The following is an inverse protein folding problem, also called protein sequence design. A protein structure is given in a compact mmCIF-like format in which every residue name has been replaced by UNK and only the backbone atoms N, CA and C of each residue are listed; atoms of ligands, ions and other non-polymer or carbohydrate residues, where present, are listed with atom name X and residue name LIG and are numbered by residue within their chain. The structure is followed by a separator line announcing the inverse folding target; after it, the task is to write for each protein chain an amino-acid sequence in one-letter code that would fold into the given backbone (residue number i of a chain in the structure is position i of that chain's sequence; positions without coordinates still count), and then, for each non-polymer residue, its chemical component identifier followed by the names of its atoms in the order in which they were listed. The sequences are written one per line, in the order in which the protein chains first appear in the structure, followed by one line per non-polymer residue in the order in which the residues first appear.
data_IF_754183189446
#
_entry.id   IF_754183189446
#
_cell.length_a   1.000
_cell.length_b   1.000
_cell.length_c   1.000
_cell.angle_alpha   90.00
_cell.angle_beta   90.00
_cell.angle_gamma   90.00
#
_symmetry.space_group_name_H-M   'P 1'
#
loop_
_entity.id
_entity.type
_entity.pdbx_description
1 polymer ?
#
# COMPACT_ATOMS: atom_id res chain seq x y z
N UNK A 1 3.70 18.28 -3.30
CA UNK A 1 2.87 17.28 -3.17
C UNK A 1 3.21 16.38 -2.31
N UNK A 2 2.22 15.67 -1.96
CA UNK A 2 2.91 14.22 -1.38
C UNK A 2 1.70 13.12 -1.91
N UNK A 3 2.21 11.87 -2.11
CA UNK A 3 1.89 10.95 -2.51
C UNK A 3 1.90 9.81 -1.47
N UNK A 4 0.50 9.39 -1.10
CA UNK A 4 0.11 8.06 -0.31
C UNK A 4 -0.40 7.07 -1.12
N UNK A 5 -0.03 5.85 -1.59
CA UNK A 5 -0.46 4.77 -1.74
C UNK A 5 -0.58 3.42 -0.62
N UNK A 6 -1.92 3.44 0.13
CA UNK A 6 -2.28 2.37 1.00
C UNK A 6 -2.44 0.66 0.25
N UNK A 7 -2.01 -0.07 0.58
CA UNK A 7 -1.93 -1.36 0.08
C UNK A 7 -2.21 -2.66 1.39
N UNK A 8 -2.71 -3.80 0.75
CA UNK A 8 -3.01 -4.58 1.54
C UNK A 8 -2.33 -6.13 1.52
N UNK A 9 -2.14 -6.50 2.53
CA UNK A 9 -1.85 -8.38 2.50
C UNK A 9 -2.14 -9.23 3.49
N UNK A 10 -3.02 -10.31 2.95
CA UNK A 10 -3.90 -11.11 3.80
C UNK A 10 -5.41 -10.55 3.82
N UNK A 11 -6.14 -10.89 4.72
CA UNK A 11 -7.29 -10.67 4.91
C UNK A 11 -7.62 -10.54 6.55
N UNK A 12 -8.18 -9.36 7.01
CA UNK A 12 -8.57 -9.42 8.35
C UNK A 12 -9.44 -9.77 8.98
N UNK A 13 -9.91 -11.60 8.17
CA UNK A 13 -11.10 -12.41 9.10
C UNK A 13 -10.24 -12.86 10.19
N UNK A 14 -10.58 -12.85 11.20
CA UNK A 14 -10.87 -13.20 12.67
C UNK A 14 -11.17 -15.23 12.78
N UNK A 15 -12.58 -15.92 11.97
CA UNK A 15 -12.64 -16.76 12.16
C UNK A 15 -11.87 -17.72 11.66
N UNK A 16 -10.67 -18.50 12.64
CA UNK A 16 -9.82 -19.43 12.67
C UNK A 16 -10.26 -20.66 12.21
N UNK A 17 -11.15 -20.87 13.06
CA UNK A 17 -12.06 -21.91 13.01
C UNK A 17 -13.04 -22.52 11.35
N UNK A 18 -13.79 -21.87 10.91
CA UNK A 18 -14.50 -22.12 10.16
C UNK A 18 -14.24 -21.80 8.62
N UNK A 19 -13.36 -20.18 8.77
CA UNK A 19 -13.00 -19.92 7.14
C UNK A 19 -11.79 -19.74 6.93
N UNK A 20 -10.70 -20.05 8.19
CA UNK A 20 -9.40 -20.34 7.95
C UNK A 20 -8.67 -19.22 7.16
N UNK A 21 -8.52 -17.86 7.85
CA UNK A 21 -8.21 -16.76 7.51
C UNK A 21 -5.96 -16.83 7.63
N UNK A 22 -5.92 -15.52 7.01
CA UNK A 22 -4.22 -15.81 7.06
C UNK A 22 -4.41 -15.43 8.49
N UNK A 23 -2.73 -15.98 8.41
CA UNK A 23 -2.56 -15.68 10.06
C UNK A 23 -2.13 -13.67 10.51
N UNK A 24 -1.51 -13.77 9.35
CA UNK A 24 -0.72 -12.06 9.75
C UNK A 24 -1.30 -11.20 8.44
N UNK A 25 -2.08 -10.41 9.23
CA UNK A 25 -2.34 -8.96 8.78
C UNK A 25 -1.55 -7.87 8.32
N UNK A 26 -1.25 -7.50 7.21
CA UNK A 26 -0.33 -6.26 7.11
C UNK A 26 -0.81 -4.90 5.93
N UNK A 27 -0.94 -3.75 6.55
CA UNK A 27 -0.55 -2.52 6.03
C UNK A 27 0.20 -1.93 5.57
N UNK A 28 0.33 -1.51 4.63
CA UNK A 28 1.68 -0.75 3.61
C UNK A 28 1.27 0.47 3.22
N UNK A 29 2.10 1.52 3.84
CA UNK A 29 1.96 2.77 3.21
C UNK A 29 3.10 3.37 2.42
N UNK A 30 2.63 3.31 0.93
CA UNK A 30 4.34 4.01 0.46
C UNK A 30 3.75 5.42 0.06
N UNK A 31 5.05 6.23 0.85
CA UNK A 31 4.94 7.95 0.51
C UNK A 31 5.68 7.99 -0.54
N UNK A 32 5.43 9.11 -1.12
CA UNK A 32 6.62 9.64 -2.16
C UNK A 32 6.02 11.35 -2.39
N UNK A 33 7.48 11.81 -2.08
CA UNK A 33 7.33 13.34 -2.17
C UNK A 33 7.56 13.72 -3.43
N UNK A 34 6.91 14.85 -3.65
CA UNK A 34 7.45 15.08 -5.19
C UNK A 34 6.77 14.90 -6.73
N UNK A 35 6.13 15.06 -7.15
CA UNK A 35 5.39 15.09 -8.74
C UNK A 35 6.61 14.76 -9.40
N UNK A 36 7.78 14.52 -9.33
CA UNK A 36 8.96 14.04 -10.17
C UNK A 36 9.54 12.70 -9.77
N UNK A 37 9.33 12.51 -8.62
CA UNK A 37 9.18 11.12 -8.11
C UNK A 37 8.69 10.18 -8.33
N UNK A 38 6.94 10.45 -7.94
CA UNK A 38 6.45 9.88 -8.44
C UNK A 38 5.93 9.19 -9.72
N UNK A 39 6.54 10.16 -10.82
CA UNK A 39 6.52 10.05 -12.43
C UNK A 39 7.79 9.01 -12.91
N UNK A 40 8.96 9.11 -12.13
CA UNK A 40 10.19 8.06 -12.22
C UNK A 40 9.45 6.92 -12.00
N UNK A 41 8.98 6.53 -10.83
CA UNK A 41 8.62 5.22 -10.44
C UNK A 41 7.12 4.93 -11.39
N UNK A 42 6.43 5.58 -11.83
CA UNK A 42 5.32 5.28 -12.73
C UNK A 42 6.19 4.99 -13.93
N UNK A 43 6.72 5.58 -14.79
CA UNK A 43 7.41 5.38 -15.88
C UNK A 43 8.19 3.95 -15.66
N UNK A 44 9.19 3.42 -14.56
CA UNK A 44 9.65 2.63 -14.28
C UNK A 44 9.31 1.27 -14.04
N UNK A 45 7.97 1.47 -13.46
CA UNK A 45 6.80 0.43 -14.03
C UNK A 45 6.41 0.21 -14.87
N UNK A 46 6.01 0.60 -15.90
CA UNK A 46 5.55 0.77 -17.30
C UNK A 46 7.06 0.19 -18.14
N UNK A 47 8.10 0.40 -18.06
CA UNK A 47 9.18 0.35 -18.59
C UNK A 47 9.61 -1.23 -18.00
N UNK A 48 9.15 -1.97 -16.70
CA UNK A 48 9.66 -2.89 -16.10
C UNK A 48 8.61 -3.89 -17.23
N UNK A 49 7.28 -3.59 -16.87
CA UNK A 49 6.45 -4.40 -17.42
C UNK A 49 6.69 -4.60 -18.88
N UNK A 50 6.69 -3.71 -19.91
CA UNK A 50 7.32 -3.62 -21.29
C UNK A 50 8.04 -4.48 -21.57
N UNK A 51 9.42 -4.38 -20.81
CA UNK A 51 10.83 -5.04 -21.57
C UNK A 51 10.91 -6.27 -20.76
N UNK A 52 10.01 -6.62 -19.53
CA UNK A 52 11.08 -7.95 -18.77
C UNK A 52 9.25 -9.04 -18.41
N UNK A 53 8.41 -8.33 -18.65
CA UNK A 53 6.92 -9.22 -18.29
C UNK A 53 6.27 -9.04 -19.53
N UNK A 54 5.96 -8.42 -21.15
CA UNK A 54 5.85 -8.14 -21.87
C UNK A 54 6.41 -8.11 -23.11
N UNK A 55 7.26 -8.78 -23.36
CA UNK A 55 8.37 -8.17 -24.53
C UNK A 55 7.41 -9.03 -25.71
N UNK A 56 7.60 -7.98 -26.88
CA UNK A 56 6.69 -7.95 -28.18
C UNK A 56 7.17 -9.63 -28.47
N UNK A 57 8.25 -10.01 -28.48
CA UNK A 57 7.99 -11.55 -29.34
C UNK A 57 7.85 -12.68 -28.55
N UNK A 58 7.74 -13.13 -27.08
CA UNK A 58 7.77 -13.96 -26.54
C UNK A 58 6.35 -13.03 -24.84
N UNK A 59 5.52 -12.75 -25.60
CA UNK A 59 4.23 -12.94 -24.70
C UNK A 59 3.13 -13.99 -24.82
N UNK A 60 3.27 -14.94 -23.62
CA UNK A 60 2.35 -15.56 -23.59
C UNK A 60 0.80 -15.19 -22.97
N UNK A 61 1.19 -13.94 -22.27
CA UNK A 61 0.06 -13.68 -21.76
C UNK A 61 0.49 -11.87 -21.65
N UNK A 62 -0.48 -10.96 -21.46
CA UNK A 62 -0.35 -9.57 -21.38
C UNK A 62 -0.32 -9.27 -19.36
N UNK A 63 0.58 -9.21 -18.94
CA UNK A 63 0.45 -8.87 -17.70
C UNK A 63 0.25 -7.17 -17.17
N UNK A 64 -0.77 -6.99 -16.79
CA UNK A 64 -1.00 -5.28 -16.34
C UNK A 64 -0.33 -4.88 -15.48
N UNK A 65 0.19 -5.41 -14.30
CA UNK A 65 0.93 -5.55 -12.77
C UNK A 65 1.75 -6.41 -12.87
N UNK A 66 2.96 -5.20 -11.70
CA UNK A 66 4.14 -5.53 -11.61
C UNK A 66 4.10 -6.24 -9.84
N UNK A 67 3.64 -7.48 -9.81
CA UNK A 67 3.69 -8.14 -8.61
C UNK A 67 4.72 -8.61 -8.39
N UNK A 68 5.37 -8.53 -6.90
CA UNK A 68 6.38 -9.18 -6.29
C UNK A 68 6.35 -10.25 -6.13
N UNK A 69 5.40 -11.27 -6.21
CA UNK A 69 5.16 -12.50 -5.98
C UNK A 69 5.40 -13.21 -7.08
N UNK A 70 4.36 -12.74 -8.60
CA UNK A 70 4.97 -13.30 -9.51
C UNK A 70 5.81 -12.82 -10.55
N UNK A 71 6.79 -12.50 -10.09
CA UNK A 71 8.06 -12.42 -10.45
C UNK A 71 9.54 -12.46 -10.10
N UNK A 72 10.78 -12.89 -11.13
CA UNK A 72 11.94 -13.00 -10.95
C UNK A 72 12.56 -12.08 -10.02
N UNK A 73 13.79 -12.68 -9.20
CA UNK A 73 14.92 -11.78 -8.79
C UNK A 73 15.61 -10.77 -9.61
N UNK A 74 16.03 -10.81 -10.01
CA UNK A 74 16.61 -10.56 -11.58
C UNK A 74 15.69 -9.34 -11.87
N UNK A 75 14.45 -9.57 -11.97
CA UNK A 75 13.55 -8.43 -12.69
C UNK A 75 13.24 -7.40 -10.99
N UNK A 76 13.13 -7.81 -10.16
CA UNK A 76 13.51 -7.28 -8.61
C UNK A 76 14.65 -6.29 -9.25
N UNK A 77 15.29 -7.09 -8.48
CA UNK A 77 16.39 -5.65 -8.78
C UNK A 77 16.66 -4.86 -9.78
N UNK A 78 16.14 -5.29 -11.43
CA UNK A 78 15.94 -4.36 -12.51
C UNK A 78 14.90 -2.94 -11.73
N UNK A 79 13.94 -3.57 -11.06
CA UNK A 79 13.11 -2.33 -10.77
C UNK A 79 13.90 -1.54 -9.76
N UNK A 80 14.80 -1.93 -8.82
CA UNK A 80 14.65 -0.86 -7.64
C UNK A 80 16.34 -0.68 -8.14
N UNK A 81 17.39 -0.77 -8.65
CA UNK A 81 18.36 -0.39 -9.42
C UNK A 81 17.90 0.90 -9.93
N UNK A 82 17.15 0.88 -10.96
CA UNK A 82 16.36 2.01 -11.88
C UNK A 82 15.64 3.45 -10.38
N UNK A 83 14.96 2.88 -9.48
CA UNK A 83 14.55 3.47 -8.71
C UNK A 83 15.76 3.95 -7.70
N UNK A 84 16.95 3.52 -7.17
CA UNK A 84 17.62 3.77 -6.24
C UNK A 84 17.44 5.20 -6.11
N UNK A 85 18.02 6.05 -6.76
CA UNK A 85 18.05 7.55 -6.22
C UNK A 85 16.40 8.17 -6.10
N UNK A 86 15.30 7.59 -6.31
CA UNK A 86 14.25 8.04 -6.25
C UNK A 86 13.61 8.04 -4.69
N UNK A 87 13.62 9.46 -3.67
CA UNK A 87 13.45 9.32 -2.27
C UNK A 87 11.43 9.35 -2.37
N UNK A 88 11.18 7.82 -1.69
CA UNK A 88 10.28 7.60 -0.82
C UNK A 88 10.61 6.74 0.61
N UNK A 89 9.31 6.78 1.11
CA UNK A 89 9.12 6.09 1.83
C UNK A 89 8.66 4.70 2.67
N UNK A 90 8.47 3.92 2.82
CA UNK A 90 7.41 2.88 3.63
C UNK A 90 7.40 2.61 4.59
N UNK A 91 5.87 2.50 5.08
CA UNK A 91 5.43 2.49 6.31
C UNK A 91 4.05 1.48 6.46
N UNK A 92 4.95 0.03 7.54
CA UNK A 92 4.23 -0.86 7.47
C UNK A 92 4.15 -1.12 8.70
N UNK A 93 3.21 -1.79 9.23
CA UNK A 93 2.78 -2.81 10.42
C UNK A 93 1.81 -3.67 10.30
N UNK A 94 2.58 -5.17 10.58
CA UNK A 94 1.95 -6.49 10.49
C UNK A 94 1.41 -7.16 11.83
N UNK A 95 -0.32 -6.98 11.62
CA UNK A 95 -1.11 -7.65 12.59
C UNK A 95 -1.05 -9.18 13.01
N UNK A 96 -0.20 -9.49 14.01
CA UNK A 96 -0.55 -11.03 14.54
C UNK A 96 -2.09 -11.41 14.79
N UNK A 97 -2.96 -11.88 14.07
CA UNK A 97 -4.24 -11.76 14.12
C UNK A 97 -4.74 -12.96 15.19
N UNK A 98 -3.48 -13.56 15.74
CA UNK A 98 -4.04 -14.74 16.46
C UNK A 98 -4.27 -14.27 18.32
N UNK A 99 -2.83 -13.12 18.15
CA UNK A 99 -2.61 -12.16 19.66
C UNK A 99 -3.27 -10.82 19.40
N UNK A 100 -4.73 -10.32 18.53
CA UNK A 100 -5.74 -9.80 18.64
C UNK A 100 -6.54 -9.76 20.28
N UNK A 101 -7.08 -8.91 20.65
CA UNK A 101 -7.71 -9.14 21.85
C UNK A 101 -9.48 -9.35 20.80
N UNK A 102 -9.73 -10.23 22.20
CA UNK A 102 -11.03 -10.84 21.17
C UNK A 102 -12.38 -9.61 21.22
N UNK A 103 -11.89 -8.64 22.26
CA UNK A 103 -12.90 -7.62 21.86
C UNK A 103 -13.14 -6.71 20.63
N UNK A 104 -12.00 -6.79 20.38
CA UNK A 104 -11.95 -6.15 19.39
C UNK A 104 -11.80 -6.84 17.73
N UNK A 105 -12.45 -7.96 18.03
CA UNK A 105 -12.57 -8.94 16.82
C UNK A 105 -14.02 -8.66 16.09
N UNK A 106 -14.62 -8.38 17.65
CA UNK A 106 -16.14 -8.33 16.75
C UNK A 106 -16.20 -7.11 15.73
N UNK A 107 -15.08 -5.99 15.95
CA UNK A 107 -15.41 -4.73 14.78
C UNK A 107 -13.90 -4.76 13.81
N UNK A 108 -14.17 -5.57 12.74
CA UNK A 108 -12.91 -5.39 11.48
C UNK A 108 -12.69 -4.27 11.15
N UNK A 109 -13.88 -3.38 11.28
CA UNK A 109 -13.63 -1.47 10.37
C UNK A 109 -12.76 -1.24 11.50
N UNK A 110 -12.77 -1.14 12.84
CA UNK A 110 -12.27 0.02 13.88
C UNK A 110 -11.11 -0.87 13.79
N UNK A 111 -10.73 -2.38 13.93
CA UNK A 111 -9.57 -2.69 13.73
C UNK A 111 -8.36 -2.33 12.86
N UNK A 112 -9.29 -2.25 11.60
CA UNK A 112 -8.72 -1.76 10.36
C UNK A 112 -8.54 0.01 10.26
N UNK A 113 -9.33 0.43 10.87
CA UNK A 113 -9.20 2.23 11.07
C UNK A 113 -8.13 2.29 11.92
N UNK A 114 -7.87 1.29 13.25
CA UNK A 114 -7.02 1.66 14.08
C UNK A 114 -5.39 1.82 13.89
N UNK A 115 -4.99 0.19 13.26
CA UNK A 115 -3.70 0.21 12.33
C UNK A 115 -3.47 0.96 11.29
N UNK A 116 -4.32 1.58 10.50
CA UNK A 116 -4.22 2.55 9.57
C UNK A 116 -3.75 3.94 10.35
N UNK A 117 -4.48 4.39 11.01
CA UNK A 117 -3.96 5.42 11.78
C UNK A 117 -2.68 5.57 12.41
N UNK A 118 -2.28 4.38 12.99
CA UNK A 118 -1.27 4.54 14.08
C UNK A 118 -0.14 4.12 12.63
N UNK A 119 0.08 3.61 11.08
CA UNK A 119 0.67 4.14 10.22
C UNK A 119 1.22 5.82 10.08
N UNK A 120 -0.45 5.99 9.81
CA UNK A 120 -0.60 7.59 9.48
C UNK A 120 0.24 8.52 10.59
N UNK A 121 0.06 7.89 11.98
CA UNK A 121 0.68 8.77 12.58
C UNK A 121 1.88 8.94 12.41
N UNK A 122 2.78 8.34 11.84
CA UNK A 122 4.23 8.31 11.96
C UNK A 122 4.95 8.72 10.38
N UNK A 123 3.82 9.40 9.47
CA UNK A 123 3.89 10.47 8.50
C UNK A 123 3.94 11.51 8.84
N UNK A 124 5.42 12.00 8.47
CA UNK A 124 5.13 13.79 8.64
C UNK A 124 4.63 14.59 7.49
N UNK A 125 3.37 14.89 8.15
CA UNK A 125 2.93 16.23 7.34
C UNK A 125 2.81 17.08 6.77
N UNK A 126 3.67 17.84 7.68
CA UNK A 126 4.06 19.10 7.85
C UNK A 126 4.86 19.46 6.29
N UNK A 127 5.28 18.05 5.84
CA UNK A 127 6.02 18.13 4.52
C UNK A 127 5.32 18.69 3.24
N UNK A 128 3.87 18.52 3.64
CA UNK A 128 2.93 18.29 2.57
C UNK A 128 2.58 19.80 1.84
N UNK A 129 3.60 20.74 1.00
CA UNK A 129 3.85 21.79 0.21
C UNK A 129 2.22 22.47 0.15
N UNK A 130 1.46 21.62 -0.48
CA UNK A 130 -0.06 22.13 -1.17
C UNK A 130 -0.89 21.38 -0.88
N UNK A 131 -0.85 20.28 -1.36
CA UNK A 131 -1.63 18.91 -1.51
C UNK A 131 -1.38 17.71 -1.38
N UNK A 132 -2.64 16.74 -0.44
CA UNK A 132 -1.88 15.56 -0.61
C UNK A 132 -3.21 14.27 -1.46
N UNK A 133 -2.51 13.55 -2.39
CA UNK A 133 -3.06 12.68 -3.01
C UNK A 133 -2.85 11.34 -2.50
N UNK A 134 -3.78 10.91 -1.73
CA UNK A 134 -4.07 9.34 -1.01
C UNK A 134 -5.01 8.37 -2.36
N UNK A 135 -4.19 7.33 -1.98
CA UNK A 135 -4.82 5.86 -2.98
C UNK A 135 -5.05 4.98 -2.28
N UNK A 136 -6.33 4.60 -2.21
CA UNK A 136 -6.04 3.31 -1.32
C UNK A 136 -7.04 2.27 -2.26
N UNK A 137 -6.07 0.85 -2.43
CA UNK A 137 -6.81 0.40 -3.38
C UNK A 137 -7.87 -0.30 -3.13
N UNK A 138 -8.91 -0.35 -4.10
CA UNK A 138 -10.46 -0.58 -4.35
C UNK A 138 -11.46 -1.64 -3.71
N UNK A 139 -9.84 -2.89 -2.99
CA UNK A 139 -10.93 -4.02 -2.11
C UNK A 139 -11.71 -3.36 -0.78
N UNK A 140 -11.75 -2.02 -0.65
CA UNK A 140 -12.58 -1.51 0.69
C UNK A 140 -13.87 -1.30 0.20
N UNK A 141 -14.24 -0.94 1.31
CA UNK A 141 -15.83 -0.23 1.51
C UNK A 141 -15.96 1.25 1.82
N UNK A 142 -16.93 2.16 0.88
CA UNK A 142 -17.01 3.41 1.03
C UNK A 142 -16.79 3.93 2.41
N UNK A 143 -17.48 3.46 3.61
CA UNK A 143 -17.11 3.99 4.80
C UNK A 143 -16.08 3.80 5.06
N UNK A 144 -15.07 3.39 5.23
CA UNK A 144 -13.36 3.13 5.53
C UNK A 144 -12.84 4.45 4.89
N UNK A 145 -12.95 4.50 3.74
CA UNK A 145 -12.44 5.46 2.84
C UNK A 145 -13.07 6.88 3.71
N UNK A 146 -14.27 6.92 3.68
CA UNK A 146 -14.77 8.12 4.19
C UNK A 146 -14.36 9.14 5.74
N UNK A 147 -14.08 8.10 6.52
CA UNK A 147 -13.61 7.60 7.97
C UNK A 147 -12.02 8.16 7.79
N UNK A 148 -11.61 8.06 6.88
CA UNK A 148 -9.66 8.19 6.35
C UNK A 148 -9.44 9.07 5.66
N UNK A 149 -10.92 9.98 5.23
CA UNK A 149 -10.36 11.27 4.70
C UNK A 149 -11.19 12.14 5.59
N UNK A 150 -11.74 12.03 6.55
CA UNK A 150 -11.75 12.85 7.72
C UNK A 150 -10.92 12.74 8.21
N UNK A 151 -9.94 11.56 8.55
CA UNK A 151 -8.52 11.52 9.76
C UNK A 151 -7.31 12.90 8.85
N UNK A 152 -7.47 12.08 8.02
CA UNK A 152 -6.10 13.52 7.28
C UNK A 152 -6.91 14.25 7.34
N UNK A 153 -7.82 15.10 7.03
CA UNK A 153 -8.60 16.50 7.17
C UNK A 153 -7.91 17.25 8.72
N UNK A 154 -8.48 16.11 9.87
CA UNK A 154 -8.14 16.66 10.87
C UNK A 154 -6.68 17.09 10.97
N UNK A 155 -6.02 15.81 10.71
CA UNK A 155 -4.41 16.00 11.16
C UNK A 155 -3.70 17.03 10.22
N UNK A 156 -4.54 17.48 9.10
CA UNK A 156 -3.99 18.74 8.16
C UNK A 156 -4.18 20.03 8.85
N UNK A 157 -5.67 20.29 9.48
CA UNK A 157 -6.40 21.36 10.06
C UNK A 157 -5.62 21.64 11.17
N UNK A 158 -4.74 21.54 12.00
CA UNK A 158 -3.93 21.49 13.48
C UNK A 158 -4.84 22.33 14.56
#
# INVERSE_FOLDING_TARGET
MLYLYLDESGDLGFDFVNKKPSKFFTICILVIKGMESRKRIVKMIERTLRRKLNPKNKRKRFVQELKATSTTLAIKEYFYRNIKDVDFSIYSITLNKQRVYSNLVENKARVYNWVARMLLDQIDFTTADTRISFVVDKSKSKPEIAEFDKYILWNLQG
#
